data_IF_296975305677
#
_entry.id   IF_296975305677
#
_cell.length_a   1.000
_cell.length_b   1.000
_cell.length_c   1.000
_cell.angle_alpha   90.00
_cell.angle_beta   90.00
_cell.angle_gamma   90.00
#
_symmetry.space_group_name_H-M   'P 1'
#
loop_
_entity.id
_entity.type
_entity.pdbx_description
1 polymer ?
#
# COMPACT_ATOMS: atom_id res chain seq x y z
N UNK A 1 4.98 -17.96 15.73
CA UNK A 1 4.23 -16.98 16.30
C UNK A 1 3.21 -16.86 16.59
N UNK A 2 2.59 -17.80 18.19
CA UNK A 2 0.97 -17.77 18.36
C UNK A 2 0.80 -16.90 19.46
N UNK A 3 1.28 -16.29 20.03
CA UNK A 3 1.04 -16.20 21.65
C UNK A 3 -0.15 -15.08 21.51
N UNK A 4 -0.27 -13.74 20.62
CA UNK A 4 -1.07 -13.27 20.73
C UNK A 4 -2.25 -13.59 20.05
N UNK A 5 -2.33 -14.05 19.28
CA UNK A 5 -3.24 -15.04 18.00
C UNK A 5 -3.80 -15.63 18.64
N UNK A 6 -3.21 -17.08 19.12
CA UNK A 6 -3.72 -17.74 20.11
C UNK A 6 -3.83 -17.85 21.20
N UNK A 7 -4.06 -16.52 22.13
CA UNK A 7 -3.60 -15.57 23.40
C UNK A 7 -4.45 -17.00 24.23
N UNK A 8 -6.08 -17.44 23.98
CA UNK A 8 -7.15 -18.05 24.61
C UNK A 8 -6.43 -19.64 24.46
N UNK A 9 -5.72 -19.71 23.61
CA UNK A 9 -5.28 -21.33 23.94
C UNK A 9 -4.33 -21.77 24.15
N UNK A 10 -2.84 -20.25 24.67
CA UNK A 10 -2.05 -20.46 25.54
C UNK A 10 -2.28 -19.85 26.98
N UNK A 11 -3.10 -18.99 27.43
CA UNK A 11 -3.46 -18.62 28.47
C UNK A 11 -4.53 -18.55 28.84
N UNK A 12 -5.62 -19.08 28.68
CA UNK A 12 -7.30 -19.82 28.84
C UNK A 12 -7.54 -18.26 28.85
N UNK A 13 -9.04 -18.32 29.49
CA UNK A 13 -10.07 -16.71 29.12
C UNK A 13 -9.27 -15.51 29.54
N UNK A 14 -9.53 -14.95 28.64
CA UNK A 14 -9.86 -13.11 28.68
C UNK A 14 -10.83 -12.53 27.53
N UNK A 15 -10.71 -11.20 28.22
CA UNK A 15 -11.60 -10.20 27.52
C UNK A 15 -10.82 -9.44 25.85
N UNK A 16 -11.77 -10.06 24.85
CA UNK A 16 -11.20 -9.30 23.38
C UNK A 16 -11.53 -8.17 23.01
N UNK A 17 -11.32 -6.69 22.87
CA UNK A 17 -11.71 -6.07 22.78
C UNK A 17 -11.01 -5.41 21.43
N UNK A 18 -11.78 -5.10 20.39
CA UNK A 18 -11.37 -4.86 18.90
C UNK A 18 -11.44 -3.49 18.46
N UNK A 19 -10.23 -2.87 18.25
CA UNK A 19 -10.30 -1.28 17.75
C UNK A 19 -10.94 -1.90 16.03
N UNK A 20 -12.53 -1.19 15.86
CA UNK A 20 -12.94 -1.51 14.62
C UNK A 20 -12.99 0.06 14.41
N UNK A 21 -12.63 1.39 14.60
CA UNK A 21 -12.75 2.77 13.69
C UNK A 21 -11.79 3.20 13.59
N UNK A 22 -11.57 3.73 12.54
CA UNK A 22 -10.32 4.53 12.17
C UNK A 22 -10.58 5.96 11.93
N UNK A 23 -9.45 6.67 11.95
CA UNK A 23 -9.56 8.06 11.61
C UNK A 23 -8.96 8.66 10.36
N UNK A 24 -7.99 7.38 10.09
CA UNK A 24 -6.68 7.33 9.30
C UNK A 24 -6.92 7.75 8.01
N UNK A 25 -8.13 7.30 7.09
CA UNK A 25 -8.00 7.09 6.26
C UNK A 25 -9.57 6.47 5.64
N UNK A 26 -10.00 6.94 4.48
CA UNK A 26 -11.35 7.25 3.78
C UNK A 26 -12.15 5.57 4.25
N UNK A 27 -13.32 5.27 3.56
CA UNK A 27 -14.43 4.13 3.86
C UNK A 27 -13.45 3.43 2.71
N UNK A 28 -13.25 3.72 1.26
CA UNK A 28 -12.75 2.99 0.32
C UNK A 28 -11.72 2.56 0.71
N UNK A 29 -10.37 3.42 0.84
CA UNK A 29 -9.34 3.21 0.76
C UNK A 29 -9.01 2.19 1.99
N UNK A 30 -9.89 1.96 3.45
CA UNK A 30 -10.00 0.95 4.04
C UNK A 30 -10.65 -0.72 3.19
N UNK A 31 -12.02 -0.55 2.97
CA UNK A 31 -12.48 -1.38 2.43
C UNK A 31 -11.51 -2.20 1.04
N UNK A 32 -10.79 -1.38 0.15
CA UNK A 32 -9.91 -2.17 -0.97
C UNK A 32 -8.50 -2.54 -0.05
N UNK A 33 -8.26 -1.97 1.03
CA UNK A 33 -6.70 -2.60 1.85
C UNK A 33 -7.47 -3.75 2.46
N UNK A 34 -8.42 -3.77 3.34
CA UNK A 34 -9.40 -5.07 4.17
C UNK A 34 -9.64 -5.63 2.96
N UNK A 35 -10.02 -5.86 2.00
CA UNK A 35 -10.97 -7.18 1.15
C UNK A 35 -9.33 -7.64 0.83
N UNK A 36 -8.40 -6.43 0.41
CA UNK A 36 -6.92 -7.07 -0.68
C UNK A 36 -6.17 -8.26 0.51
N UNK A 37 -6.09 -7.55 1.56
CA UNK A 37 -5.27 -8.69 2.98
C UNK A 37 -5.95 -9.89 3.29
N UNK A 38 -7.03 -9.39 3.32
CA UNK A 38 -8.23 -10.57 3.73
C UNK A 38 -8.27 -11.58 2.61
N UNK A 39 -7.81 -11.59 1.67
CA UNK A 39 -7.95 -13.05 0.77
C UNK A 39 -6.87 -13.86 1.68
N UNK A 40 -5.89 -13.16 2.16
CA UNK A 40 -5.55 -14.46 3.12
C UNK A 40 -6.17 -14.97 3.92
N UNK A 41 -6.66 -16.47 4.46
CA UNK A 41 -7.75 -16.77 5.25
C UNK A 41 -7.14 -16.96 6.45
N UNK A 42 -5.25 -17.14 6.88
CA UNK A 42 -5.28 -16.61 7.96
C UNK A 42 -4.97 -15.60 8.73
N UNK A 43 -5.72 -14.04 7.93
CA UNK A 43 -6.09 -12.90 8.03
C UNK A 43 -7.07 -12.74 9.44
N UNK A 44 -6.93 -12.28 10.72
CA UNK A 44 -8.38 -11.73 11.41
C UNK A 44 -9.33 -10.89 10.30
N UNK A 45 -10.29 -11.25 10.36
CA UNK A 45 -11.29 -10.11 10.34
C UNK A 45 -11.65 -9.54 11.02
N UNK A 46 -11.59 -8.52 10.69
CA UNK A 46 -11.81 -7.21 11.15
C UNK A 46 -12.61 -5.85 10.41
N UNK A 47 -13.90 -5.76 11.17
CA UNK A 47 -14.61 -4.64 10.49
C UNK A 47 -13.52 -3.43 11.29
N UNK A 48 -13.60 -2.16 9.87
CA UNK A 48 -12.77 -1.38 10.08
C UNK A 48 -13.78 -0.36 9.43
N UNK A 49 -14.36 0.70 10.14
CA UNK A 49 -15.23 1.67 9.60
C UNK A 49 -14.50 2.86 10.16
N UNK A 50 -14.80 3.40 8.73
CA UNK A 50 -14.07 4.88 8.81
C UNK A 50 -15.03 6.16 9.14
N UNK A 51 -14.71 6.91 9.64
CA UNK A 51 -15.69 7.96 9.77
C UNK A 51 -15.76 9.15 8.35
N UNK A 52 -15.11 8.97 7.16
CA UNK A 52 -14.51 9.81 6.01
C UNK A 52 -15.13 8.87 5.05
N UNK A 53 -16.17 9.26 3.70
CA UNK A 53 -16.34 8.74 3.18
C UNK A 53 -15.63 8.82 1.44
N UNK A 54 -14.53 7.73 1.49
CA UNK A 54 -14.18 8.00 0.00
C UNK A 54 -14.46 8.05 -1.38
N UNK A 55 -14.53 8.36 -2.50
CA UNK A 55 -14.90 8.19 -3.50
C UNK A 55 -14.57 6.82 -4.28
N UNK A 56 -15.22 6.55 -5.94
CA UNK A 56 -14.58 5.44 -5.99
C UNK A 56 -12.97 5.06 -6.55
N UNK A 57 -12.56 6.64 -6.92
CA UNK A 57 -11.42 6.73 -7.06
C UNK A 57 -10.59 7.25 -6.26
N UNK A 58 -10.88 6.68 -4.95
CA UNK A 58 -10.07 7.22 -3.58
C UNK A 58 -8.72 6.21 -3.82
N UNK A 59 -8.88 4.90 -4.68
CA UNK A 59 -7.57 4.26 -4.92
C UNK A 59 -7.97 3.83 -6.41
N UNK A 60 -6.87 4.58 -6.76
CA UNK A 60 -6.88 4.42 -8.34
C UNK A 60 -5.50 3.10 -9.19
N UNK A 61 -5.13 2.82 -10.10
CA UNK A 61 -4.32 2.04 -10.56
C UNK A 61 -4.70 2.96 -12.06
N UNK A 62 -2.66 2.98 -11.93
CA UNK A 62 -2.33 4.11 -13.18
C UNK A 62 -1.04 3.72 -13.69
N UNK A 63 -0.46 4.21 -14.77
CA UNK A 63 0.41 3.55 -15.50
C UNK A 63 1.58 4.55 -14.89
N UNK A 64 2.76 4.02 -15.16
CA UNK A 64 3.75 4.11 -14.07
C UNK A 64 4.52 5.56 -15.02
N UNK A 65 4.20 5.47 -16.31
CA UNK A 65 4.64 6.70 -17.02
C UNK A 65 3.66 7.91 -16.70
N UNK A 66 2.47 7.77 -16.01
CA UNK A 66 1.95 8.97 -15.68
C UNK A 66 2.57 9.70 -14.14
N UNK A 67 3.47 9.35 -13.96
CA UNK A 67 3.51 9.73 -12.46
C UNK A 67 3.94 11.41 -12.51
N UNK A 68 4.93 11.52 -13.63
CA UNK A 68 5.17 13.60 -13.85
C UNK A 68 3.94 13.98 -14.30
N UNK A 69 2.40 13.23 -14.94
CA UNK A 69 1.67 14.26 -15.23
C UNK A 69 0.34 14.08 -14.08
N UNK A 70 0.89 13.22 -13.25
CA UNK A 70 -0.08 13.24 -12.02
C UNK A 70 0.76 13.80 -10.86
N UNK A 71 2.10 14.10 -11.07
CA UNK A 71 2.44 15.59 -10.21
C UNK A 71 2.17 16.68 -10.64
N UNK A 72 2.22 17.08 -11.58
CA UNK A 72 1.21 18.11 -12.91
C UNK A 72 0.35 18.68 -12.32
N UNK A 73 -0.89 17.41 -12.28
CA UNK A 73 -2.15 17.27 -12.09
C UNK A 73 -2.26 17.66 -10.30
N UNK A 74 -1.54 17.50 -9.96
CA UNK A 74 -1.48 17.62 -8.19
C UNK A 74 -1.08 19.02 -8.01
N UNK A 75 -0.12 19.78 -8.51
CA UNK A 75 0.60 21.03 -8.38
C UNK A 75 -0.13 21.73 -8.62
N UNK A 76 -1.46 21.66 -9.37
CA UNK A 76 -2.72 22.78 -9.49
C UNK A 76 -3.71 22.63 -8.26
N UNK A 77 -3.86 21.77 -7.66
CA UNK A 77 -4.85 21.97 -6.93
C UNK A 77 -4.32 21.04 -5.04
N UNK A 78 -3.38 20.53 -5.35
CA UNK A 78 -3.07 20.22 -3.62
C UNK A 78 -2.59 21.00 -2.73
N UNK A 79 -3.32 21.33 -1.42
CA UNK A 79 -2.67 22.50 -0.86
C UNK A 79 -1.29 22.38 -0.42
N UNK A 80 -0.51 23.08 0.24
CA UNK A 80 0.64 23.95 0.09
C UNK A 80 0.86 22.40 1.88
N UNK A 81 -0.41 22.42 2.80
CA UNK A 81 0.11 21.75 3.72
C UNK A 81 -0.42 20.16 3.62
N UNK A 82 -0.77 19.87 2.59
CA UNK A 82 -1.21 18.61 1.82
C UNK A 82 0.19 17.84 1.85
N UNK A 83 0.53 16.56 2.21
CA UNK A 83 1.66 16.25 1.87
C UNK A 83 1.71 14.96 0.84
N UNK A 84 2.49 14.59 -0.15
CA UNK A 84 2.59 13.57 -1.00
C UNK A 84 3.17 12.52 -0.62
N UNK A 85 2.85 11.46 -0.16
CA UNK A 85 4.56 10.29 -0.18
C UNK A 85 4.09 9.26 -1.27
N UNK A 86 5.34 9.51 -1.25
CA UNK A 86 5.91 8.37 -2.61
C UNK A 86 6.58 6.84 -1.96
N UNK A 87 5.81 5.99 -2.27
CA UNK A 87 6.20 5.12 -1.70
C UNK A 87 6.67 3.85 -2.57
N UNK A 88 7.93 3.20 -2.56
CA UNK A 88 8.31 1.68 -3.49
C UNK A 88 8.81 1.08 -2.59
N UNK A 89 9.01 -0.27 -2.93
CA UNK A 89 9.48 -1.40 -1.97
C UNK A 89 10.99 -1.59 -1.57
N UNK A 90 11.63 -0.89 -2.64
CA UNK A 90 13.09 -0.74 -2.21
C UNK A 90 13.60 1.08 -2.36
N UNK A 91 14.40 1.31 -1.70
CA UNK A 91 15.21 2.51 -1.85
C UNK A 91 15.75 3.10 -3.17
N UNK A 92 16.27 2.12 -4.08
CA UNK A 92 16.88 2.77 -5.75
C UNK A 92 15.68 2.45 -6.38
N UNK A 93 14.61 2.48 -6.15
CA UNK A 93 13.37 2.74 -6.92
C UNK A 93 12.66 4.40 -6.57
N UNK A 94 13.45 4.77 -6.18
CA UNK A 94 13.14 6.18 -6.43
C UNK A 94 13.34 6.78 -8.03
N UNK A 95 12.04 7.77 -8.04
CA UNK A 95 12.03 7.99 -9.27
C UNK A 95 13.22 8.93 -9.74
N UNK A 96 13.86 9.07 -11.01
CA UNK A 96 14.50 10.38 -11.27
C UNK A 96 14.00 11.43 -11.55
N UNK A 97 12.55 11.59 -11.99
CA UNK A 97 11.96 12.63 -11.96
C UNK A 97 12.26 13.32 -10.50
N UNK A 98 12.21 13.19 -9.07
CA UNK A 98 11.87 13.66 -8.03
C UNK A 98 13.55 14.65 -7.82
N UNK A 99 14.35 13.88 -8.12
CA UNK A 99 15.75 14.71 -8.61
C UNK A 99 15.53 16.31 -8.75
N UNK A 100 14.20 16.69 -9.73
CA UNK A 100 13.69 18.00 -10.08
C UNK A 100 12.51 18.54 -9.27
N UNK A 101 12.32 17.84 -8.63
CA UNK A 101 10.67 17.85 -7.60
C UNK A 101 10.93 19.88 -7.10
N UNK A 102 12.14 19.91 -6.51
CA UNK A 102 12.01 21.32 -5.90
C UNK A 102 11.53 22.63 -7.38
N UNK A 103 12.06 22.37 -8.39
CA UNK A 103 11.98 23.32 -9.19
C UNK A 103 11.13 23.44 -9.99
N UNK A 104 10.83 21.50 -10.48
CA UNK A 104 9.34 21.80 -11.63
C UNK A 104 7.96 21.76 -10.61
N UNK A 105 7.86 21.05 -9.21
CA UNK A 105 6.46 21.27 -8.45
C UNK A 105 7.17 21.78 -6.77
N UNK A 106 7.13 23.00 -7.07
CA UNK A 106 8.02 24.13 -5.63
C UNK A 106 6.95 24.36 -4.52
N UNK A 107 5.72 24.43 -5.03
CA UNK A 107 4.62 24.19 -4.18
C UNK A 107 3.85 22.93 -3.30
N UNK A 108 4.26 21.74 -3.90
CA UNK A 108 4.39 20.25 -3.55
C UNK A 108 5.19 19.75 -2.70
N UNK A 109 4.46 19.26 -1.40
CA UNK A 109 5.35 18.77 -0.11
C UNK A 109 5.65 17.49 -0.93
N UNK A 110 6.49 16.57 -1.43
CA UNK A 110 6.63 15.43 -1.38
C UNK A 110 7.98 14.70 -0.85
N UNK A 111 7.74 13.66 -0.49
CA UNK A 111 8.25 12.91 0.51
C UNK A 111 8.22 11.54 -0.39
N UNK A 112 10.13 11.25 -0.41
CA UNK A 112 9.58 9.56 -1.21
C UNK A 112 10.90 8.41 -0.01
N UNK A 113 9.59 7.73 0.39
CA UNK A 113 10.74 6.37 1.12
C UNK A 113 10.07 5.02 0.78
N UNK A 114 11.03 4.02 1.69
CA UNK A 114 10.20 2.91 0.93
C UNK A 114 8.98 2.35 2.27
N UNK A 115 8.50 1.51 1.22
CA UNK A 115 6.85 1.36 2.27
C UNK A 115 7.24 0.62 3.53
N UNK A 116 8.35 -0.11 4.19
CA UNK A 116 8.40 -0.48 5.31
C UNK A 116 8.97 0.88 6.59
N UNK A 117 9.91 2.53 6.01
CA UNK A 117 10.40 2.85 6.22
C UNK A 117 8.83 4.10 6.79
N UNK A 118 7.95 3.49 5.69
CA UNK A 118 6.51 4.33 6.15
C UNK A 118 5.62 4.29 7.33
N UNK A 119 6.09 2.84 7.91
CA UNK A 119 5.46 2.32 8.81
C UNK A 119 5.03 3.98 10.54
N UNK A 120 3.95 4.20 11.02
CA UNK A 120 3.56 5.24 11.87
C UNK A 120 3.42 6.39 10.92
N UNK A 121 3.67 6.66 9.63
CA UNK A 121 3.44 7.90 8.88
C UNK A 121 2.24 8.09 8.43
N UNK A 122 1.97 8.92 8.05
CA UNK A 122 0.62 9.06 7.22
C UNK A 122 1.04 10.49 5.78
N UNK A 123 -0.05 11.03 5.10
CA UNK A 123 0.17 11.88 4.03
C UNK A 123 -1.07 11.99 4.03
N UNK A 124 -1.72 13.21 2.98
CA UNK A 124 -2.84 13.27 1.92
C UNK A 124 -3.40 12.53 1.18
N UNK A 125 -1.96 12.39 0.03
CA UNK A 125 -2.05 11.20 -1.14
C UNK A 125 -0.62 10.42 -0.65
N UNK A 126 -1.19 9.26 -1.24
CA UNK A 126 -0.28 8.38 -1.63
C UNK A 126 0.41 7.88 -3.23
N UNK A 127 1.29 7.76 -3.25
CA UNK A 127 1.68 6.95 -4.43
C UNK A 127 2.59 5.51 -4.76
N UNK A 128 2.04 4.95 -4.89
CA UNK A 128 2.48 3.29 -4.81
C UNK A 128 3.60 3.35 -6.20
N UNK A 129 4.75 3.25 -6.17
CA UNK A 129 5.51 3.51 -7.76
C UNK A 129 6.10 1.61 -7.59
N UNK A 130 6.50 0.64 -8.67
CA UNK A 130 6.98 -0.23 -8.66
C UNK A 130 6.24 -1.32 -8.86
N UNK A 131 5.03 -1.24 -9.35
CA UNK A 131 4.11 -2.40 -8.98
C UNK A 131 4.18 -3.05 -10.48
N UNK A 132 5.59 -4.02 -10.63
CA UNK A 132 5.45 -5.03 -11.73
C UNK A 132 6.37 -6.09 -11.20
N UNK A 133 6.25 -7.09 -12.25
CA UNK A 133 6.94 -8.42 -11.84
C UNK A 133 8.36 -8.37 -11.81
N UNK A 134 9.12 -9.54 -11.69
CA UNK A 134 10.49 -9.38 -11.33
C UNK A 134 11.31 -9.50 -10.19
N UNK A 135 12.73 -9.17 -9.98
CA UNK A 135 13.17 -9.17 -8.83
C UNK A 135 13.25 -7.50 -8.14
N UNK A 136 13.25 -6.47 -8.47
CA UNK A 136 12.70 -5.76 -8.12
C UNK A 136 11.37 -5.17 -7.94
N UNK A 137 10.10 -6.10 -8.34
CA UNK A 137 8.86 -6.16 -8.26
C UNK A 137 8.57 -5.78 -7.02
N UNK A 138 7.32 -5.28 -7.19
CA UNK A 138 6.45 -6.02 -5.64
C UNK A 138 4.63 -6.35 -6.24
N UNK A 139 4.82 -7.60 -5.37
CA UNK A 139 5.38 -8.74 -4.24
C UNK A 139 6.95 -8.97 -5.03
N UNK A 140 7.59 -8.73 -4.23
CA UNK A 140 9.42 -9.16 -4.28
C UNK A 140 9.17 -10.58 -4.39
N UNK A 141 10.01 -10.79 -5.65
CA UNK A 141 10.28 -12.32 -5.78
C UNK A 141 10.85 -13.32 -4.60
N UNK A 142 10.26 -14.52 -4.50
CA UNK A 142 11.50 -15.58 -3.39
C UNK A 142 12.44 -15.43 -3.77
N UNK A 143 12.94 -14.95 -2.36
CA UNK A 143 14.56 -15.20 -2.57
C UNK A 143 14.93 -15.70 -1.32
N UNK A 144 14.79 -17.34 -0.90
CA UNK A 144 15.06 -17.64 0.30
C UNK A 144 16.05 -19.31 -0.08
N UNK A 145 17.38 -19.15 0.22
CA UNK A 145 17.81 -20.45 0.43
C UNK A 145 17.14 -20.98 1.27
N UNK A 146 17.41 -22.85 0.87
CA UNK A 146 16.86 -24.05 1.91
C UNK A 146 17.20 -23.78 3.52
N UNK A 147 18.99 -22.86 3.33
CA UNK A 147 18.99 -22.95 4.93
C UNK A 147 18.36 -21.84 5.27
N UNK A 148 18.32 -20.83 4.75
CA UNK A 148 17.42 -19.48 5.44
C UNK A 148 16.19 -19.93 5.66
N UNK A 149 15.31 -20.72 5.14
CA UNK A 149 13.91 -21.15 5.56
C UNK A 149 13.66 -21.75 6.87
N UNK A 150 14.63 -22.92 7.18
CA UNK A 150 14.83 -23.63 8.17
C UNK A 150 14.96 -22.74 9.77
N UNK A 151 15.57 -21.24 9.18
CA UNK A 151 15.97 -20.47 10.71
C UNK A 151 14.57 -19.29 10.74
N UNK A 152 13.42 -19.28 9.74
CA UNK A 152 12.50 -18.36 9.39
C UNK A 152 11.15 -18.84 10.29
N UNK A 153 10.89 -17.97 10.77
CA UNK A 153 9.25 -17.99 11.60
C UNK A 153 8.45 -18.95 10.42
N UNK A 154 7.78 -19.98 10.31
CA UNK A 154 6.67 -21.02 9.78
C UNK A 154 6.20 -19.99 8.41
N UNK A 155 6.37 -20.06 7.51
CA UNK A 155 5.79 -19.07 6.19
C UNK A 155 4.49 -19.23 6.45
N UNK A 156 3.68 -18.62 6.10
CA UNK A 156 1.78 -18.66 6.23
C UNK A 156 2.06 -19.40 4.62
N UNK A 157 0.80 -20.40 4.57
CA UNK A 157 0.22 -21.22 3.53
C UNK A 157 -0.59 -20.22 3.09
N UNK A 158 -0.13 -19.21 2.33
CA UNK A 158 -0.87 -18.46 1.23
C UNK A 158 0.24 -17.18 0.65
N UNK A 159 0.38 -17.46 -0.66
CA UNK A 159 1.37 -16.85 -1.75
C UNK A 159 1.49 -14.97 -1.15
N UNK A 160 2.75 -14.94 -1.39
CA UNK A 160 2.81 -13.33 -0.86
C UNK A 160 2.38 -12.87 0.44
N UNK A 161 2.20 -13.42 1.75
CA UNK A 161 1.53 -13.23 2.61
C UNK A 161 1.95 -12.02 3.50
N UNK A 162 3.51 -12.14 3.40
CA UNK A 162 4.67 -10.46 3.84
C UNK A 162 3.93 -9.41 3.07
N UNK A 163 4.31 -9.54 1.48
CA UNK A 163 4.12 -8.35 0.77
C UNK A 163 2.61 -7.96 0.80
N UNK A 164 1.74 -9.06 0.70
CA UNK A 164 0.26 -8.52 0.84
C UNK A 164 0.40 -7.65 2.04
N UNK A 165 1.15 -7.60 3.17
CA UNK A 165 0.68 -7.04 4.82
C UNK A 165 1.46 -5.58 4.47
N UNK A 166 2.60 -5.74 3.56
CA UNK A 166 3.09 -4.62 2.76
C UNK A 166 2.36 -3.55 2.23
N UNK A 167 1.50 -4.45 1.27
CA UNK A 167 0.59 -3.46 0.51
C UNK A 167 -0.49 -3.08 0.79
N UNK A 168 -1.35 -3.55 2.15
CA UNK A 168 -1.98 -3.30 3.39
C UNK A 168 -1.45 -1.79 3.87
N UNK A 169 -0.16 -2.09 4.25
CA UNK A 169 0.44 -0.75 5.09
C UNK A 169 0.18 0.04 3.98
N UNK A 170 0.94 0.39 2.47
CA UNK A 170 1.22 1.36 1.46
C UNK A 170 -0.77 2.20 1.28
N UNK A 171 -1.47 1.41 0.93
CA UNK A 171 -2.43 1.70 0.67
C UNK A 171 -3.03 2.50 1.78
N UNK A 172 -2.89 2.08 2.87
CA UNK A 172 -3.49 2.51 4.55
C UNK A 172 -2.83 4.11 5.09
N UNK A 173 -1.58 4.16 3.99
CA UNK A 173 -0.99 5.55 4.59
C UNK A 173 -1.58 7.08 3.76
N UNK A 174 -2.42 6.66 3.32
CA UNK A 174 -3.39 7.90 2.55
C UNK A 174 -4.32 8.45 3.12
N UNK A 175 -4.47 9.75 3.45
CA UNK A 175 -6.07 10.04 4.38
C UNK A 175 -6.80 10.31 2.96
N UNK A 176 -6.74 10.73 2.15
CA UNK A 176 -7.64 10.70 0.51
C UNK A 176 -7.64 9.84 0.03
N UNK A 177 -6.19 10.55 -0.77
CA UNK A 177 -6.22 9.48 -2.52
C UNK A 177 -5.00 8.57 -2.18
N UNK A 178 -4.94 7.18 -3.17
CA UNK A 178 -3.83 6.08 -3.57
C UNK A 178 -3.88 5.93 -4.84
N UNK A 179 -2.63 6.60 -5.52
CA UNK A 179 -2.75 5.95 -6.91
C UNK A 179 -1.57 4.75 -6.69
N UNK A 180 -1.76 4.10 -7.47
CA UNK A 180 -1.11 2.97 -7.64
C UNK A 180 -0.65 2.37 -8.97
N UNK A 181 0.79 2.96 -8.70
CA UNK A 181 1.25 2.76 -10.33
C UNK A 181 1.92 1.39 -10.64
N UNK A 182 1.45 1.36 -12.26
CA UNK A 182 2.14 -0.32 -12.43
C UNK A 182 3.01 -0.01 -13.92
N UNK A 183 3.45 -1.25 -14.13
CA UNK A 183 4.26 -1.61 -15.23
C UNK A 183 2.84 -1.88 -16.33
N UNK A 184 3.08 -1.35 -17.22
CA UNK A 184 1.83 -1.80 -18.40
C UNK A 184 2.43 -3.56 -19.24
N UNK A 185 3.49 -3.33 -19.30
CA UNK A 185 3.95 -4.57 -20.13
C UNK A 185 4.37 -5.71 -19.35
N UNK A 186 4.77 -5.80 -17.84
CA UNK A 186 4.75 -6.47 -16.96
C UNK A 186 4.42 -6.19 -15.62
N UNK A 187 2.81 -6.12 -15.31
CA UNK A 187 2.61 -5.59 -14.15
C UNK A 187 2.37 -6.28 -13.39
N UNK A 188 2.95 -6.06 -11.81
CA UNK A 188 2.21 -7.05 -10.85
C UNK A 188 1.41 -8.13 -10.97
N UNK A 189 1.25 -8.84 -10.41
CA UNK A 189 0.25 -9.73 -9.60
C UNK A 189 -1.14 -9.04 -8.91
N UNK A 190 -0.40 -8.02 -7.83
CA UNK A 190 -1.37 -7.34 -7.26
C UNK A 190 -2.22 -6.22 -8.17
N UNK A 191 -2.18 -5.78 -9.43
CA UNK A 191 -2.68 -5.35 -10.08
C UNK A 191 -3.93 -5.85 -10.46
N UNK A 192 -3.86 -7.37 -10.94
CA UNK A 192 -5.06 -8.09 -11.22
C UNK A 192 -6.07 -8.38 -9.69
N UNK A 193 -5.36 -8.20 -9.03
CA UNK A 193 -6.25 -7.92 -7.45
C UNK A 193 -6.94 -7.04 -6.90
N UNK A 194 -6.36 -5.89 -7.29
CA UNK A 194 -7.27 -4.52 -7.27
C UNK A 194 -7.91 -4.06 -8.32
N UNK A 195 -8.50 -4.70 -9.42
CA UNK A 195 -9.17 -5.02 -10.10
C UNK A 195 -10.15 -5.56 -10.00
N UNK A 196 -9.83 -6.59 -8.82
CA UNK A 196 -11.42 -7.57 -8.79
C UNK A 196 -11.76 -7.08 -7.35
N UNK A 197 -11.28 -6.43 -6.92
CA UNK A 197 -11.34 -5.42 -5.50
C UNK A 197 -12.27 -3.69 -6.04
N UNK A 198 -12.85 -3.87 -7.62
CA UNK A 198 -13.41 -2.64 -8.36
C UNK A 198 -12.65 -1.34 -8.23
N UNK A 199 -11.22 -1.48 -7.89
CA UNK A 199 -10.12 0.11 -8.24
C UNK A 199 -10.45 0.14 -9.83
N UNK A 200 -10.48 1.12 -10.34
CA UNK A 200 -10.16 2.17 -11.58
C UNK A 200 -9.18 1.69 -12.19
N UNK A 201 -8.94 0.87 -13.87
CA UNK A 201 -7.63 1.55 -14.43
C UNK A 201 -8.36 3.05 -14.80
N UNK A 202 -7.18 4.13 -14.83
CA UNK A 202 -6.96 5.51 -15.03
C UNK A 202 -6.41 5.36 -16.23
N UNK A 203 -6.61 5.80 -17.58
CA UNK A 203 -5.70 6.54 -18.92
C UNK A 203 -4.95 7.67 -18.25
N UNK A 204 -5.20 8.60 -17.64
CA UNK A 204 -4.76 9.87 -17.41
C UNK A 204 -5.31 10.03 -16.09
N UNK A 205 -4.01 10.87 -15.16
CA UNK A 205 -4.59 11.75 -13.69
C UNK A 205 -5.30 12.04 -13.69
#
# INVERSE_FOLDING_TARGET
>A
MSLTTAFHENFGEGERCDLDTTYRFNSRIGEVANRFIQQNPGQLKKPLNSLTNGDKKAVTLLDESQLDALLDKLSGYAKPEERILILARYHHMRPASLEKAATRWPKLQIDFMTIHASKGQQADYVIIVGLQEGSDGFPAAARESIMEEALLPPVEDFPDAEERRLMYVALTRARHRVWALFNKENPSPFVEILKNLDVPVARKP
#
